data_IF_009023861986
#
_entry.id   IF_009023861986
#
_cell.length_a   1.000
_cell.length_b   1.000
_cell.length_c   1.000
_cell.angle_alpha   90.00
_cell.angle_beta   90.00
_cell.angle_gamma   90.00
#
_symmetry.space_group_name_H-M   'P 1'
#
loop_
_entity.id
_entity.type
_entity.pdbx_description
1 polymer ?
#
# COMPACT_ATOMS: atom_id res chain seq x y z
N UNK A 1 87.29 4.20 20.05
CA UNK A 1 87.41 2.73 20.31
C UNK A 1 89.05 1.85 21.23
N UNK A 2 89.07 1.88 22.58
CA UNK A 2 90.22 1.62 23.24
C UNK A 2 90.75 -0.08 22.54
N UNK A 3 91.86 -0.02 22.11
CA UNK A 3 92.05 -1.19 21.43
C UNK A 3 92.85 -1.93 22.96
N UNK A 4 93.67 -1.29 23.92
CA UNK A 4 94.03 -1.70 24.80
C UNK A 4 93.41 -2.77 26.15
N UNK A 5 91.38 -2.46 25.96
CA UNK A 5 90.96 -2.92 26.28
C UNK A 5 90.22 -4.47 25.73
N UNK A 6 90.34 -4.32 24.62
CA UNK A 6 90.09 -5.54 23.98
C UNK A 6 91.20 -6.97 24.31
N UNK A 7 90.41 -7.90 24.71
CA UNK A 7 91.28 -9.27 24.93
C UNK A 7 91.33 -10.51 23.55
N UNK A 8 90.07 -10.49 22.64
CA UNK A 8 90.11 -11.10 21.58
C UNK A 8 89.65 -10.14 20.63
N UNK A 9 89.67 -10.69 19.22
CA UNK A 9 89.70 -10.20 18.18
C UNK A 9 87.95 -10.11 18.17
N UNK A 10 87.20 -10.55 18.87
CA UNK A 10 85.58 -10.57 18.82
C UNK A 10 85.10 -9.60 19.72
N UNK A 11 86.26 -8.76 20.43
CA UNK A 11 85.15 -7.76 21.56
C UNK A 11 85.34 -6.67 20.95
N UNK A 12 85.32 -6.66 19.65
CA UNK A 12 85.19 -5.34 19.15
C UNK A 12 83.48 -4.98 18.53
N UNK A 13 83.85 -3.60 18.70
CA UNK A 13 82.35 -3.52 17.52
C UNK A 13 81.76 -4.48 16.88
N UNK A 14 82.36 -4.34 15.78
CA UNK A 14 82.06 -5.25 14.55
C UNK A 14 82.18 -6.89 14.31
N UNK A 15 82.66 -7.45 15.65
CA UNK A 15 83.27 -8.51 16.06
C UNK A 15 81.78 -9.11 16.56
N UNK A 16 81.15 -8.68 18.04
CA UNK A 16 80.18 -8.58 18.72
C UNK A 16 78.55 -8.28 17.99
N UNK A 17 78.72 -7.23 16.84
CA UNK A 17 77.65 -6.88 15.92
C UNK A 17 77.41 -8.13 14.84
N UNK A 18 78.34 -8.90 14.59
CA UNK A 18 78.77 -9.97 13.39
C UNK A 18 78.45 -11.58 14.55
N UNK A 19 78.36 -11.21 15.67
CA UNK A 19 78.09 -12.77 16.60
C UNK A 19 76.45 -12.93 16.76
N UNK A 20 76.13 -10.90 16.99
CA UNK A 20 74.25 -11.44 17.39
C UNK A 20 73.61 -11.05 15.96
N UNK A 21 74.32 -10.50 14.80
CA UNK A 21 73.58 -11.13 13.46
C UNK A 21 73.68 -12.54 13.68
N UNK A 22 74.36 -13.36 13.71
CA UNK A 22 74.85 -14.68 13.60
C UNK A 22 73.33 -15.32 14.36
N UNK A 23 74.13 -15.18 15.58
CA UNK A 23 72.91 -15.89 16.50
C UNK A 23 71.38 -15.74 16.26
N UNK A 24 71.22 -13.98 15.93
CA UNK A 24 69.73 -13.90 15.88
C UNK A 24 69.28 -14.30 14.49
N UNK A 25 69.92 -14.31 13.66
CA UNK A 25 69.82 -14.75 12.43
C UNK A 25 68.95 -15.66 11.91
N UNK A 26 68.84 -16.90 12.21
CA UNK A 26 68.03 -18.19 11.97
C UNK A 26 66.50 -17.45 12.89
N UNK A 27 66.52 -17.16 13.94
CA UNK A 27 65.13 -17.16 14.57
C UNK A 27 64.58 -15.57 13.80
N UNK A 28 65.12 -14.82 13.06
CA UNK A 28 65.00 -13.74 12.56
C UNK A 28 63.39 -13.48 11.98
N UNK A 29 63.56 -14.32 10.86
CA UNK A 29 62.11 -15.23 10.29
C UNK A 29 61.01 -14.99 10.66
N UNK A 30 61.22 -15.82 11.58
CA UNK A 30 60.34 -16.29 12.49
C UNK A 30 59.68 -15.67 13.29
N UNK A 31 60.34 -14.72 13.78
CA UNK A 31 59.94 -13.14 14.51
C UNK A 31 59.17 -12.27 13.68
N UNK A 32 60.46 -12.05 12.74
CA UNK A 32 59.60 -10.77 11.50
C UNK A 32 58.36 -10.75 11.37
N UNK A 33 57.45 -9.85 11.42
CA UNK A 33 56.08 -9.74 10.77
C UNK A 33 56.61 -9.36 9.48
N UNK A 34 56.28 -10.21 8.51
CA UNK A 34 56.22 -9.65 7.10
C UNK A 34 55.50 -8.87 6.35
N UNK A 35 54.09 -8.36 6.97
CA UNK A 35 53.38 -7.43 6.48
C UNK A 35 53.90 -6.10 6.61
N UNK A 36 53.62 -5.48 6.27
CA UNK A 36 54.64 -4.29 5.63
C UNK A 36 53.82 -3.39 6.61
N UNK A 37 54.25 -1.85 6.73
CA UNK A 37 53.42 -0.81 7.44
C UNK A 37 52.66 -0.33 6.51
N UNK A 38 51.18 0.07 7.18
CA UNK A 38 49.99 0.26 6.28
C UNK A 38 50.37 1.85 5.41
N UNK A 39 50.86 2.80 6.34
CA UNK A 39 51.42 4.13 5.86
C UNK A 39 52.40 3.91 4.63
N UNK A 40 52.92 3.06 4.19
CA UNK A 40 53.68 3.05 2.66
C UNK A 40 53.10 2.11 2.05
N UNK A 41 51.95 1.22 2.21
CA UNK A 41 51.29 0.26 1.18
C UNK A 41 49.91 1.13 0.81
N UNK A 42 48.85 1.52 1.37
CA UNK A 42 48.07 2.10 1.32
C UNK A 42 48.04 3.50 0.47
N UNK A 43 49.22 4.51 0.43
CA UNK A 43 49.26 5.42 -0.77
C UNK A 43 49.51 4.16 -1.91
N UNK A 44 50.03 3.84 -1.85
CA UNK A 44 50.17 2.99 -3.36
C UNK A 44 49.66 2.27 -3.87
N UNK A 45 48.63 1.99 -2.85
CA UNK A 45 47.19 1.18 -3.41
C UNK A 45 46.40 2.18 -4.15
N UNK A 46 45.80 3.13 -3.17
CA UNK A 46 45.47 4.14 -3.36
C UNK A 46 45.69 5.23 -4.96
N UNK A 47 46.68 4.90 -5.58
CA UNK A 47 47.19 5.03 -6.43
C UNK A 47 47.08 4.20 -7.66
N UNK A 48 46.84 3.38 -7.63
CA UNK A 48 46.55 2.59 -8.81
C UNK A 48 44.95 1.95 -8.89
N UNK A 49 44.53 2.89 -9.74
CA UNK A 49 42.87 2.75 -10.84
C UNK A 49 42.76 1.34 -10.21
N UNK A 50 43.41 0.09 -10.72
CA UNK A 50 42.93 -1.16 -10.55
C UNK A 50 42.87 -1.88 -9.28
N UNK A 51 43.66 -1.37 -8.20
CA UNK A 51 43.56 -2.50 -7.29
C UNK A 51 42.82 -1.30 -6.02
N UNK A 52 41.74 -2.16 -5.50
CA UNK A 52 40.87 -1.54 -4.25
C UNK A 52 41.98 -1.94 -3.15
N UNK A 53 42.52 -0.61 -2.31
CA UNK A 53 43.25 -1.05 -0.93
C UNK A 53 42.38 -2.10 -0.29
N UNK A 54 42.61 -2.84 0.24
CA UNK A 54 42.36 -4.16 1.21
C UNK A 54 43.39 -4.28 2.20
N UNK A 55 42.63 -3.61 3.17
CA UNK A 55 43.53 -4.01 4.57
C UNK A 55 43.25 -5.77 4.62
N UNK A 56 44.63 -6.45 4.62
CA UNK A 56 44.45 -7.72 4.57
C UNK A 56 43.87 -8.26 5.52
N UNK A 57 43.94 -9.51 5.64
CA UNK A 57 42.99 -10.41 7.45
C UNK A 57 44.12 -10.00 8.27
N UNK A 58 43.30 -9.00 9.12
CA UNK A 58 43.82 -8.90 10.36
C UNK A 58 44.14 -7.12 10.26
N UNK A 59 43.87 -6.45 11.43
CA UNK A 59 44.29 -5.10 11.73
C UNK A 59 45.62 -4.88 11.78
N UNK A 60 46.28 -3.71 11.43
CA UNK A 60 47.62 -3.18 11.87
C UNK A 60 48.24 -3.28 13.00
N UNK A 61 49.39 -4.34 12.71
CA UNK A 61 50.04 -4.58 14.47
C UNK A 61 50.07 -3.73 15.61
N UNK A 62 50.67 -2.39 14.90
CA UNK A 62 50.80 -1.48 15.69
C UNK A 62 49.53 -0.63 16.78
N UNK A 63 48.23 -1.45 16.38
CA UNK A 63 47.06 -0.86 16.77
C UNK A 63 46.28 -2.30 17.26
N UNK A 64 47.04 -3.35 17.23
CA UNK A 64 46.40 -4.89 17.57
C UNK A 64 45.64 -4.67 19.11
N UNK A 65 46.59 -4.11 20.04
CA UNK A 65 46.16 -3.94 21.60
C UNK A 65 44.56 -2.96 21.69
N UNK A 66 44.83 -1.30 20.67
CA UNK A 66 43.20 -1.46 20.72
C UNK A 66 41.94 -1.76 19.68
N UNK A 67 42.29 -2.38 19.10
CA UNK A 67 41.49 -3.31 18.45
C UNK A 67 40.91 -4.21 18.96
N UNK A 68 41.95 -5.49 19.80
CA UNK A 68 41.55 -6.61 21.00
C UNK A 68 41.14 -6.44 22.23
N UNK A 69 41.03 -5.12 22.45
CA UNK A 69 40.33 -4.29 23.14
C UNK A 69 38.90 -3.82 23.12
N UNK A 70 38.40 -2.89 22.07
CA UNK A 70 37.33 -3.24 21.32
C UNK A 70 36.57 -4.73 20.70
N UNK A 71 36.96 -5.67 20.12
CA UNK A 71 36.80 -6.77 20.05
C UNK A 71 36.43 -7.44 21.38
N UNK A 72 37.14 -7.54 22.62
CA UNK A 72 37.26 -8.59 23.52
C UNK A 72 36.32 -7.80 24.80
N UNK A 73 35.99 -6.92 24.62
CA UNK A 73 34.76 -5.52 25.57
C UNK A 73 34.12 -6.48 25.75
N UNK A 74 34.10 -6.20 27.08
CA UNK A 74 33.18 -7.56 27.72
C UNK A 74 31.54 -6.54 27.64
N UNK A 75 31.60 -4.95 27.47
CA UNK A 75 30.18 -4.54 27.30
C UNK A 75 29.60 -4.58 25.97
N UNK A 76 30.93 -5.58 24.56
CA UNK A 76 30.36 -6.00 23.09
C UNK A 76 29.72 -7.10 23.31
N UNK A 77 29.10 -7.34 24.29
CA UNK A 77 28.84 -8.74 23.85
C UNK A 77 27.20 -8.96 22.60
N UNK A 78 28.53 -9.64 21.68
CA UNK A 78 27.21 -10.57 21.13
C UNK A 78 26.77 -11.33 21.45
N UNK A 79 25.76 -11.24 22.66
CA UNK A 79 24.58 -12.22 23.38
C UNK A 79 24.02 -12.71 21.86
N UNK A 80 24.21 -14.20 21.64
CA UNK A 80 23.98 -15.14 20.72
C UNK A 80 22.48 -15.31 21.39
N UNK A 81 21.55 -14.28 20.98
CA UNK A 81 20.40 -14.66 21.13
C UNK A 81 19.92 -15.85 20.44
N UNK A 82 18.98 -16.57 20.81
CA UNK A 82 18.27 -17.27 20.03
C UNK A 82 17.26 -16.45 18.96
N UNK A 83 17.86 -16.15 18.14
CA UNK A 83 16.58 -15.47 16.97
C UNK A 83 16.02 -16.38 16.58
N UNK A 84 14.91 -17.05 16.73
CA UNK A 84 14.11 -17.98 16.33
C UNK A 84 13.58 -17.34 15.28
N UNK A 85 14.05 -17.67 13.45
CA UNK A 85 13.50 -16.99 12.70
C UNK A 85 12.46 -17.16 12.61
N UNK A 86 11.61 -16.15 12.83
CA UNK A 86 9.55 -16.11 12.53
C UNK A 86 9.50 -15.93 11.35
N UNK A 87 9.10 -16.72 10.35
CA UNK A 87 8.48 -16.06 9.11
C UNK A 87 7.56 -14.87 9.54
N UNK A 88 7.64 -14.08 8.54
CA UNK A 88 7.17 -12.76 8.53
C UNK A 88 5.50 -13.14 7.93
N UNK A 89 5.07 -12.29 8.73
CA UNK A 89 3.43 -12.66 8.84
C UNK A 89 3.05 -12.95 7.51
N UNK A 90 3.30 -12.14 6.51
CA UNK A 90 2.94 -12.24 4.64
C UNK A 90 4.18 -12.82 3.94
N UNK A 91 3.98 -13.59 3.23
CA UNK A 91 4.91 -14.11 2.55
C UNK A 91 5.60 -13.18 1.32
N UNK A 92 4.16 -12.37 0.90
CA UNK A 92 4.56 -11.50 -0.41
C UNK A 92 3.71 -10.10 0.59
N UNK A 93 3.72 -9.27 -0.95
CA UNK A 93 2.76 -8.16 -0.67
C UNK A 93 1.61 -8.36 -1.41
N UNK A 94 0.70 -8.22 -0.19
CA UNK A 94 -1.00 -8.10 -0.23
C UNK A 94 -1.67 -7.38 -1.46
N UNK A 95 -2.36 -7.90 -2.02
CA UNK A 95 -3.13 -6.70 -3.19
C UNK A 95 -3.44 -5.87 -2.82
N UNK A 96 -3.27 -4.31 -3.30
CA UNK A 96 -2.85 -3.45 -2.90
C UNK A 96 -4.34 -2.16 -3.58
N UNK A 97 -4.64 -2.69 -4.81
CA UNK A 97 -5.34 -1.82 -5.77
C UNK A 97 -6.78 -1.46 -4.97
N UNK A 98 -7.09 -2.08 -3.45
CA UNK A 98 -8.16 -0.87 -2.56
C UNK A 98 -8.27 0.04 -2.73
N UNK A 99 -6.95 0.41 -2.28
CA UNK A 99 -6.21 2.05 -1.71
C UNK A 99 -6.21 1.91 -0.73
N UNK A 100 -6.29 2.91 -0.10
CA UNK A 100 -6.59 3.21 1.45
C UNK A 100 -7.97 3.44 1.94
N UNK A 101 -8.12 2.65 2.34
CA UNK A 101 -9.90 3.12 2.14
C UNK A 101 -10.51 4.45 3.68
N UNK A 102 -11.00 5.71 2.99
CA UNK A 102 -11.42 6.33 4.53
C UNK A 102 -12.40 5.59 5.26
N UNK A 103 -12.30 5.00 6.46
CA UNK A 103 -13.13 4.51 7.58
C UNK A 103 -14.10 5.67 7.42
N UNK A 104 -14.04 6.71 8.08
CA UNK A 104 -15.18 7.36 7.95
C UNK A 104 -15.87 7.74 6.96
N UNK A 105 -15.65 7.82 6.09
CA UNK A 105 -16.42 7.72 4.54
C UNK A 105 -17.16 6.37 4.25
N UNK A 106 -16.33 5.44 4.67
CA UNK A 106 -16.80 3.88 4.74
C UNK A 106 -18.21 4.08 5.51
N UNK A 107 -17.96 4.54 6.67
CA UNK A 107 -18.87 4.20 7.61
C UNK A 107 -20.13 4.98 7.37
N UNK A 108 -20.00 6.44 6.97
CA UNK A 108 -21.55 6.99 6.54
C UNK A 108 -21.93 6.34 5.25
N UNK A 109 -21.40 5.77 4.29
CA UNK A 109 -21.69 5.62 3.49
C UNK A 109 -22.46 3.93 4.08
N UNK A 110 -22.17 3.17 4.52
CA UNK A 110 -22.70 1.95 5.22
C UNK A 110 -23.92 2.21 5.76
N UNK A 111 -23.75 3.17 6.91
CA UNK A 111 -24.73 3.69 7.81
C UNK A 111 -25.29 5.04 7.79
N UNK A 112 -25.77 4.77 6.27
CA UNK A 112 -26.23 6.44 6.16
C UNK A 112 -27.69 6.40 7.18
N UNK A 113 -27.72 7.64 7.53
CA UNK A 113 -28.95 8.19 7.81
C UNK A 113 -30.05 7.27 7.29
N UNK A 114 -30.94 6.98 7.57
CA UNK A 114 -32.04 6.87 7.01
C UNK A 114 -33.20 7.72 7.81
N UNK A 115 -33.56 8.51 6.78
CA UNK A 115 -34.36 9.83 6.33
C UNK A 115 -35.61 9.12 6.74
N UNK A 116 -36.48 9.04 8.22
CA UNK A 116 -37.81 8.89 8.16
C UNK A 116 -38.46 10.33 8.32
N UNK A 117 -38.69 10.89 7.28
CA UNK A 117 -38.93 12.07 6.80
C UNK A 117 -40.40 11.28 5.89
N UNK A 118 -41.38 11.78 6.31
CA UNK A 118 -42.65 11.35 5.59
C UNK A 118 -42.82 12.35 4.34
N UNK A 119 -43.33 11.81 3.05
CA UNK A 119 -43.86 12.57 2.08
C UNK A 119 -44.24 14.01 2.47
N UNK A 120 -43.25 15.34 1.62
CA UNK A 120 -43.59 16.34 2.13
C UNK A 120 -45.36 17.06 1.59
N UNK A 121 -45.53 17.62 2.66
CA UNK A 121 -47.18 17.79 2.09
C UNK A 121 -47.26 18.36 1.04
N UNK A 122 -45.96 19.21 0.77
CA UNK A 122 -46.12 20.05 -0.77
C UNK A 122 -46.20 19.15 -1.70
N UNK A 123 -46.25 17.77 -2.27
CA UNK A 123 -46.42 16.99 -3.26
C UNK A 123 -47.26 17.08 -3.85
N UNK A 124 -48.02 18.25 -4.60
CA UNK A 124 -49.16 18.03 -5.19
C UNK A 124 -49.62 16.65 -5.93
N UNK A 125 -48.33 16.40 -6.20
CA UNK A 125 -48.52 15.23 -7.67
C UNK A 125 -49.14 13.90 -7.08
N UNK A 126 -49.87 13.61 -6.33
CA UNK A 126 -50.54 12.63 -5.78
C UNK A 126 -52.11 12.96 -6.00
N UNK A 127 -52.17 14.86 -5.93
CA UNK A 127 -53.32 15.13 -6.06
C UNK A 127 -54.05 15.21 -7.41
N UNK A 128 -55.09 14.83 -7.72
CA UNK A 128 -55.81 15.25 -8.84
C UNK A 128 -56.01 16.92 -9.26
N UNK A 129 -55.54 16.65 -10.55
CA UNK A 129 -55.21 18.18 -11.51
C UNK A 129 -56.62 18.85 -11.85
N UNK A 130 -57.47 19.55 -11.37
CA UNK A 130 -58.62 19.10 -12.30
C UNK A 130 -58.52 19.97 -13.53
N UNK A 131 -57.28 20.65 -14.26
CA UNK A 131 -56.74 21.58 -14.92
C UNK A 131 -55.90 20.60 -15.71
N UNK A 132 -55.63 19.48 -15.79
CA UNK A 132 -54.95 18.58 -16.39
C UNK A 132 -55.22 18.08 -17.88
N UNK A 133 -56.65 18.27 -17.98
CA UNK A 133 -57.17 17.98 -19.17
C UNK A 133 -58.34 19.81 -19.36
N UNK A 134 -57.97 19.72 -20.99
CA UNK A 134 -58.49 21.09 -21.67
C UNK A 134 -60.30 20.80 -21.11
N UNK A 135 -60.93 21.45 -20.68
CA UNK A 135 -62.42 21.00 -20.69
C UNK A 135 -62.99 21.10 -21.66
N UNK A 136 -64.15 20.42 -22.09
CA UNK A 136 -64.68 20.45 -23.14
C UNK A 136 -65.46 21.51 -23.58
N UNK A 137 -65.71 21.89 -24.92
CA UNK A 137 -66.74 23.29 -24.76
C UNK A 137 -68.34 23.59 -24.43
N UNK A 138 -68.40 24.28 -23.60
CA UNK A 138 -70.07 24.25 -23.11
C UNK A 138 -70.98 23.23 -23.98
N UNK A 139 -71.42 23.91 -25.13
CA UNK A 139 -72.25 23.25 -25.64
C UNK A 139 -72.37 22.01 -26.64
N UNK A 140 -70.91 21.78 -26.18
CA UNK A 140 -70.21 19.84 -26.85
C UNK A 140 -70.47 19.16 -25.16
N UNK A 141 -69.97 20.04 -24.55
CA UNK A 141 -70.36 19.32 -22.95
C UNK A 141 -71.79 18.54 -22.49
N UNK A 142 -72.96 19.64 -23.06
CA UNK A 142 -74.27 19.72 -23.02
C UNK A 142 -74.86 18.38 -23.89
N UNK A 143 -74.18 18.73 -25.07
CA UNK A 143 -74.45 18.22 -25.93
C UNK A 143 -74.21 16.02 -26.15
N UNK A 144 -73.03 16.37 -26.04
CA UNK A 144 -71.88 15.14 -25.89
C UNK A 144 -72.05 13.77 -25.21
N UNK A 145 -72.34 14.64 -23.49
CA UNK A 145 -72.34 14.20 -22.29
C UNK A 145 -73.48 13.33 -21.63
N UNK A 146 -74.61 14.24 -22.24
CA UNK A 146 -76.43 13.87 -22.21
C UNK A 146 -76.19 12.58 -22.81
N UNK A 147 -76.44 11.33 -22.37
CA UNK A 147 -76.71 10.72 -22.87
C UNK A 147 -78.12 10.17 -23.56
N UNK A 148 -78.88 11.28 -23.19
CA UNK A 148 -80.25 11.55 -23.81
C UNK A 148 -80.38 12.02 -25.50
N UNK A 149 -79.29 12.51 -25.90
CA UNK A 149 -78.86 12.92 -26.94
C UNK A 149 -78.32 12.22 -27.61
N UNK A 150 -77.68 11.14 -27.30
CA UNK A 150 -77.13 10.18 -28.15
C UNK A 150 -77.59 8.67 -28.24
N UNK A 151 -77.98 8.65 -27.15
CA UNK A 151 -78.14 6.82 -26.61
C UNK A 151 -79.66 6.82 -26.88
N UNK A 152 -80.48 6.50 -28.08
CA UNK A 152 -81.92 6.28 -28.17
C UNK A 152 -82.61 4.99 -27.20
N UNK A 153 -82.03 4.20 -26.62
CA UNK A 153 -82.63 3.62 -25.29
C UNK A 153 -83.47 4.78 -24.04
N UNK A 154 -81.68 5.70 -24.04
CA UNK A 154 -82.17 6.86 -23.13
C UNK A 154 -83.32 7.96 -23.68
N UNK A 155 -83.20 8.24 -24.73
CA UNK A 155 -84.16 9.58 -25.49
C UNK A 155 -85.32 8.88 -25.55
N UNK A 156 -86.05 7.89 -25.45
CA UNK A 156 -87.14 7.43 -26.08
C UNK A 156 -87.58 6.16 -25.20
N UNK A 157 -88.46 6.00 -24.35
CA UNK A 157 -88.88 4.68 -23.44
C UNK A 157 -89.56 4.02 -24.13
N UNK A 158 -89.00 2.78 -24.69
CA UNK A 158 -89.67 1.60 -25.19
C UNK A 158 -88.30 1.61 -26.77
N UNK A 159 -87.43 2.10 -26.87
CA UNK A 159 -86.56 1.76 -28.36
C UNK A 159 -86.13 0.89 -27.61
N UNK A 160 -86.17 -0.77 -28.68
CA UNK A 160 -85.54 -1.53 -28.45
C UNK A 160 -84.33 -1.98 -29.34
N UNK A 161 -83.08 -1.83 -29.28
CA UNK A 161 -82.24 -2.54 -30.81
C UNK A 161 -82.64 -3.74 -31.27
N UNK A 162 -82.84 -3.73 -32.37
CA UNK A 162 -83.34 -4.46 -33.34
C UNK A 162 -84.84 -4.50 -33.82
N UNK A 163 -85.53 -3.25 -33.47
CA UNK A 163 -86.69 -3.24 -33.76
C UNK A 163 -87.85 -4.46 -33.22
N UNK A 164 -88.79 -3.39 -33.01
CA UNK A 164 -89.95 -4.44 -32.80
C UNK A 164 -90.75 -4.51 -34.20
N UNK A 165 -91.38 -6.10 -34.53
CA UNK A 165 -91.82 -5.57 -35.59
C UNK A 165 -93.21 -5.24 -35.30
N UNK A 166 -93.49 -4.60 -37.08
CA UNK A 166 -94.40 -3.20 -36.99
C UNK A 166 -96.04 -4.20 -36.09
N UNK A 167 -96.14 -5.26 -36.64
CA UNK A 167 -97.52 -6.03 -36.22
C UNK A 167 -97.55 -6.20 -34.78
N UNK A 168 -96.49 -6.19 -33.91
CA UNK A 168 -96.57 -6.38 -32.74
C UNK A 168 -96.73 -5.09 -31.75
N UNK A 169 -95.63 -4.19 -32.66
CA UNK A 169 -96.11 -2.68 -32.05
C UNK A 169 -97.30 -1.63 -32.23
N UNK A 170 -97.76 -2.65 -33.13
CA UNK A 170 -99.34 -2.05 -33.48
C UNK A 170 -100.39 -2.67 -32.49
N UNK A 171 -100.02 -3.91 -31.94
CA UNK A 171 -101.43 -4.60 -30.71
C UNK A 171 -101.01 -3.64 -29.67
N UNK A 172 -99.51 -3.47 -29.14
CA UNK A 172 -99.17 -2.83 -27.74
C UNK A 172 -99.47 -1.35 -27.74
N UNK A 173 -99.63 -0.23 -28.82
CA UNK A 173 -100.49 1.00 -29.50
C UNK A 173 -101.59 0.86 -28.93
N UNK A 174 -102.61 -0.04 -29.34
CA UNK A 174 -104.13 -0.19 -29.45
C UNK A 174 -104.78 -0.34 -28.28
N UNK A 175 -103.79 -0.85 -26.77
CA UNK A 175 -104.61 -1.61 -25.84
C UNK A 175 -103.83 -0.71 -24.42
#
# INVERSE_FOLDING_TARGET
MEINRLTHSRDDLCGIQSFYSQSVGPGRYMTTNLVPKATGVNPLAVNQLLIYPREGYGLNNAAIDADSILRNQIAFKNNRCQIRPQSRPFLTVPYMAGGSPSRDVESLLLHSEQVRMGKECGTVTEQFFSQQYTPMIPILKQNVQNPKNLVPEVAAAGWVHGGIPTRSYLRDVNC
#
